data_IF_270039992862
#
_entry.id   IF_270039992862
#
_cell.length_a   1.000
_cell.length_b   1.000
_cell.length_c   1.000
_cell.angle_alpha   90.00
_cell.angle_beta   90.00
_cell.angle_gamma   90.00
#
_symmetry.space_group_name_H-M   'P 1'
#
loop_
_entity.id
_entity.type
_entity.pdbx_description
1 polymer ?
#
# COMPACT_ATOMS: atom_id res chain seq x y z
N UNK A 1 40.60 12.44 17.36
CA UNK A 1 39.54 13.12 16.08
C UNK A 1 38.88 13.89 17.95
N UNK A 2 38.71 14.88 17.80
CA UNK A 2 38.21 15.70 18.70
C UNK A 2 36.82 15.58 19.15
N UNK A 3 36.17 15.27 20.60
CA UNK A 3 34.97 14.40 20.30
C UNK A 3 33.83 15.64 19.49
N UNK A 4 33.89 16.54 19.70
CA UNK A 4 33.04 17.27 18.62
C UNK A 4 32.65 16.66 17.13
N UNK A 5 33.74 16.01 16.55
CA UNK A 5 33.73 15.81 15.37
C UNK A 5 32.77 14.61 15.18
N UNK A 6 32.83 13.81 16.78
CA UNK A 6 32.43 12.47 16.62
C UNK A 6 30.83 12.46 16.93
N UNK A 7 30.59 13.97 17.54
CA UNK A 7 28.80 14.02 17.89
C UNK A 7 28.72 14.38 16.61
N UNK A 8 29.12 15.63 15.91
CA UNK A 8 28.76 15.69 14.56
C UNK A 8 28.13 14.39 13.63
N UNK A 9 28.97 13.91 13.15
CA UNK A 9 29.32 12.37 12.87
C UNK A 9 27.41 11.45 13.08
N UNK A 10 27.47 11.50 14.37
CA UNK A 10 26.16 10.95 14.79
C UNK A 10 25.25 11.80 14.46
N UNK A 11 24.69 12.95 14.45
CA UNK A 11 23.85 13.80 14.44
C UNK A 11 23.05 13.19 13.05
N UNK A 12 24.46 13.62 12.22
CA UNK A 12 24.37 13.72 10.52
C UNK A 12 23.74 12.39 9.93
N UNK A 13 23.86 11.72 11.01
CA UNK A 13 23.92 9.97 10.41
C UNK A 13 22.66 9.93 11.08
N UNK A 14 21.99 10.07 12.39
CA UNK A 14 20.54 10.40 12.87
C UNK A 14 19.85 10.74 12.22
N UNK A 15 19.84 11.82 11.89
CA UNK A 15 18.80 12.90 10.84
C UNK A 15 18.79 11.91 9.71
N UNK A 16 19.96 11.39 8.85
CA UNK A 16 19.91 10.26 7.80
C UNK A 16 19.38 9.17 7.71
N UNK A 17 18.85 8.78 8.90
CA UNK A 17 18.34 7.48 9.41
C UNK A 17 16.82 7.48 9.67
N UNK A 18 16.47 8.90 10.29
CA UNK A 18 15.22 9.27 10.48
C UNK A 18 14.37 9.64 9.17
N UNK A 19 15.11 10.45 8.20
CA UNK A 19 14.48 10.54 6.72
C UNK A 19 14.33 8.97 6.09
N UNK A 20 15.06 8.31 6.58
CA UNK A 20 14.66 7.13 5.61
C UNK A 20 13.59 6.13 5.94
N UNK A 21 13.19 5.98 7.50
CA UNK A 21 12.25 5.25 8.21
C UNK A 21 10.78 6.00 8.14
N UNK A 22 10.96 7.36 7.02
CA UNK A 22 9.12 8.03 6.86
C UNK A 22 8.87 7.84 5.96
N UNK A 23 9.80 6.96 5.30
CA UNK A 23 9.33 6.78 3.01
C UNK A 23 8.41 5.74 2.80
N UNK A 24 8.25 4.67 4.01
CA UNK A 24 7.23 3.95 3.40
C UNK A 24 6.26 4.11 3.39
N UNK A 25 5.86 4.38 1.99
CA UNK A 25 4.46 4.49 1.26
C UNK A 25 3.68 3.02 1.24
N UNK A 26 3.08 2.52 2.39
CA UNK A 26 2.27 1.07 2.22
C UNK A 26 1.90 1.58 1.04
N UNK A 27 2.06 0.18 0.79
CA UNK A 27 1.23 -0.07 -0.86
C UNK A 27 -0.48 -0.51 -0.81
N UNK A 28 -1.51 0.11 -1.17
CA UNK A 28 -3.07 -0.40 -0.46
C UNK A 28 -3.02 -1.05 -2.22
N UNK A 29 -3.13 -2.15 -2.36
CA UNK A 29 -3.81 -2.75 -3.36
C UNK A 29 -5.66 -2.41 -3.95
N UNK A 30 -5.95 -1.73 -5.15
CA UNK A 30 -6.84 -0.40 -5.24
C UNK A 30 -7.91 -1.31 -5.71
N UNK A 31 -9.15 -1.02 -5.00
CA UNK A 31 -10.07 -1.71 -5.48
C UNK A 31 -10.74 -1.68 -6.87
N UNK A 32 -10.97 -2.07 -7.40
CA UNK A 32 -11.63 -1.78 -9.57
C UNK A 32 -13.11 -1.89 -9.56
N UNK A 33 -13.27 -1.17 -10.65
CA UNK A 33 -14.63 -1.05 -10.76
C UNK A 33 -14.52 -1.96 -12.15
N UNK A 34 -13.72 -2.32 -12.90
CA UNK A 34 -13.55 -2.83 -13.82
C UNK A 34 -12.14 -3.09 -14.63
N UNK A 35 -11.92 -3.95 -16.04
CA UNK A 35 -10.62 -4.00 -16.48
C UNK A 35 -10.80 -3.96 -18.00
N UNK A 36 -10.09 -3.45 -18.89
CA UNK A 36 -10.38 -4.19 -19.99
C UNK A 36 -8.35 -4.45 -20.49
N UNK A 37 -8.55 -5.48 -21.30
CA UNK A 37 -7.01 -5.60 -22.34
C UNK A 37 -7.54 -5.73 -23.73
N UNK A 38 -7.16 -4.96 -24.40
CA UNK A 38 -7.71 -4.52 -25.60
C UNK A 38 -5.67 -4.44 -26.57
N UNK A 39 -5.36 -5.71 -27.04
CA UNK A 39 -4.20 -5.27 -27.36
C UNK A 39 -3.46 -4.80 -26.42
N UNK A 40 -2.73 -3.73 -27.03
CA UNK A 40 -1.69 -3.11 -26.16
C UNK A 40 -2.33 -2.35 -25.29
N UNK A 41 -3.70 -2.25 -25.11
CA UNK A 41 -4.01 -1.17 -24.36
C UNK A 41 -4.64 -2.17 -22.53
N UNK A 42 -4.05 -1.53 -21.90
CA UNK A 42 -4.46 -1.94 -20.64
C UNK A 42 -5.24 -0.76 -20.09
N UNK A 43 -6.66 -0.98 -19.62
CA UNK A 43 -7.41 0.16 -18.96
C UNK A 43 -8.01 -0.50 -17.78
N UNK A 44 -7.62 0.46 -16.51
CA UNK A 44 -8.33 0.31 -15.40
C UNK A 44 -9.85 1.04 -15.53
N UNK A 45 -10.62 0.70 -14.71
CA UNK A 45 -11.83 1.38 -14.00
C UNK A 45 -11.39 1.75 -12.83
N UNK A 46 -12.02 2.52 -12.24
CA UNK A 46 -11.73 3.11 -10.67
C UNK A 46 -12.59 4.31 -10.00
N UNK A 47 -12.61 4.51 -8.83
CA UNK A 47 -13.34 4.96 -8.29
C UNK A 47 -12.52 6.33 -7.68
N UNK A 48 -12.64 7.26 -8.00
CA UNK A 48 -12.05 8.81 -8.03
C UNK A 48 -13.00 10.01 -7.31
N UNK A 49 -11.91 10.90 -6.94
CA UNK A 49 -12.71 12.19 -5.93
C UNK A 49 -12.28 13.45 -6.69
N UNK A 50 -11.18 13.57 -7.59
CA UNK A 50 -10.48 14.66 -8.66
C UNK A 50 -9.39 14.97 -8.29
N UNK A 51 -8.55 13.71 -7.84
CA UNK A 51 -7.45 13.80 -7.20
C UNK A 51 -6.24 12.82 -7.64
N UNK A 52 -7.15 11.62 -8.67
CA UNK A 52 -6.36 10.62 -9.03
C UNK A 52 -5.75 10.46 -10.42
N UNK A 53 -4.64 10.07 -10.85
CA UNK A 53 -4.06 10.38 -12.36
C UNK A 53 -3.09 8.83 -12.63
N UNK A 54 -2.69 9.09 -13.44
CA UNK A 54 -1.90 7.68 -14.31
C UNK A 54 -1.33 7.74 -13.65
N UNK A 55 0.17 8.23 -12.66
CA UNK A 55 1.27 8.45 -12.00
C UNK A 55 1.09 7.87 -10.37
N UNK A 56 -0.57 8.07 -10.24
CA UNK A 56 -1.20 7.45 -8.54
C UNK A 56 -1.26 5.88 -8.01
N UNK A 57 -0.37 5.64 -9.80
CA UNK A 57 -0.62 3.81 -9.50
C UNK A 57 1.05 3.41 -9.92
N UNK A 58 1.02 2.20 -9.46
CA UNK A 58 2.09 1.12 -10.09
C UNK A 58 1.59 -0.14 -9.96
N UNK A 59 2.00 -0.66 -10.94
CA UNK A 59 1.61 -2.07 -11.23
C UNK A 59 3.19 -3.20 -10.62
N UNK A 60 2.54 -4.19 -9.42
CA UNK A 60 2.92 -5.04 -9.36
C UNK A 60 2.67 -6.56 -10.08
N UNK A 61 3.56 -6.95 -10.94
CA UNK A 61 3.56 -7.97 -12.02
C UNK A 61 4.80 -9.06 -11.43
N UNK A 62 3.61 -10.39 -11.64
CA UNK A 62 4.50 -11.57 -10.53
C UNK A 62 4.22 -12.62 -12.16
N UNK A 63 5.39 -12.98 -12.47
CA UNK A 63 5.23 -13.90 -13.16
C UNK A 63 5.30 -15.25 -12.84
N UNK A 64 4.76 -16.27 -13.18
CA UNK A 64 4.61 -18.06 -12.84
C UNK A 64 4.20 -19.00 -14.38
N UNK A 65 5.09 -19.09 -14.75
CA UNK A 65 5.86 -20.12 -16.57
C UNK A 65 5.27 -19.25 -17.16
N UNK A 66 3.51 -19.47 -17.53
CA UNK A 66 3.38 -18.46 -18.51
C UNK A 66 2.21 -17.66 -18.17
N UNK A 67 1.51 -17.62 -17.10
CA UNK A 67 0.51 -17.17 -16.27
C UNK A 67 1.49 -16.09 -15.62
N UNK A 68 0.66 -14.57 -15.68
CA UNK A 68 1.00 -13.08 -15.23
C UNK A 68 -0.16 -12.64 -14.38
N UNK A 69 0.47 -12.19 -13.08
CA UNK A 69 -0.64 -11.70 -12.18
C UNK A 69 -0.09 -10.65 -11.56
N UNK A 70 -1.59 -10.01 -11.96
CA UNK A 70 -1.12 -8.03 -11.85
C UNK A 70 -1.35 -7.72 -10.36
N UNK A 71 -1.07 -7.07 -10.07
CA UNK A 71 -1.94 -5.93 -8.91
C UNK A 71 -1.82 -4.73 -9.02
N UNK A 72 -3.01 -4.11 -8.99
CA UNK A 72 -2.84 -2.59 -8.71
C UNK A 72 -2.55 -1.62 -7.58
N UNK A 73 -1.55 -1.23 -7.57
CA UNK A 73 -1.02 -0.27 -6.44
C UNK A 73 -1.64 0.72 -6.38
N UNK A 74 -2.50 1.60 -5.71
CA UNK A 74 -2.43 3.22 -5.41
C UNK A 74 -0.92 3.58 -4.42
N UNK A 75 -0.74 4.16 -5.25
CA UNK A 75 0.63 4.98 -4.22
C UNK A 75 0.71 6.16 -3.78
N UNK A 76 -0.54 6.60 -4.77
CA UNK A 76 -1.08 8.52 -4.38
C UNK A 76 -2.19 8.73 -3.89
N UNK A 77 -2.56 8.83 -2.49
CA UNK A 77 -3.98 9.35 -2.01
C UNK A 77 -4.40 10.08 -3.03
N UNK A 78 -6.48 9.61 -3.35
CA UNK A 78 -7.28 10.83 -3.27
C UNK A 78 -7.66 11.53 -2.55
N UNK A 79 -7.18 12.48 -2.15
CA UNK A 79 -7.53 13.53 -1.09
C UNK A 79 -8.07 14.76 -1.05
N UNK A 80 -8.56 14.14 -2.44
CA UNK A 80 -10.19 15.47 -3.31
C UNK A 80 -11.35 15.04 -2.70
N UNK A 81 -12.31 16.48 -2.44
CA UNK A 81 -13.59 16.11 -2.11
C UNK A 81 -14.96 15.70 -2.61
N UNK A 82 -14.68 15.59 -4.21
CA UNK A 82 -15.64 14.99 -5.08
C UNK A 82 -16.29 14.42 -4.89
N UNK A 83 -17.41 14.34 -4.58
CA UNK A 83 -18.11 12.67 -4.89
C UNK A 83 -17.95 11.48 -5.75
N UNK A 84 -17.40 10.44 -5.47
CA UNK A 84 -17.17 9.39 -6.01
C UNK A 84 -17.44 9.31 -7.33
N UNK A 85 -16.59 9.24 -8.57
CA UNK A 85 -16.79 9.20 -9.89
C UNK A 85 -16.02 7.91 -10.20
N UNK A 86 -16.82 7.24 -11.27
CA UNK A 86 -16.05 6.49 -12.34
C UNK A 86 -14.72 7.28 -13.44
N UNK A 87 -13.68 6.73 -13.24
CA UNK A 87 -12.87 6.85 -14.01
C UNK A 87 -12.39 6.11 -14.75
N UNK A 88 -11.65 6.06 -16.27
CA UNK A 88 -11.55 4.99 -16.64
C UNK A 88 -9.96 5.48 -17.12
N UNK A 89 -8.36 4.94 -16.82
CA UNK A 89 -7.31 5.39 -16.73
C UNK A 89 -6.28 4.37 -17.61
N UNK A 90 -6.26 4.56 -19.01
CA UNK A 90 -5.57 3.60 -19.92
C UNK A 90 -3.93 3.92 -19.90
N UNK A 91 -3.54 2.70 -19.74
CA UNK A 91 -2.08 2.20 -19.66
C UNK A 91 -1.65 0.99 -20.99
N UNK A 92 -0.25 1.36 -21.59
CA UNK A 92 0.02 0.11 -22.34
C UNK A 92 0.34 -1.01 -21.53
N UNK A 93 0.45 -2.46 -22.07
CA UNK A 93 1.11 -3.48 -21.23
C UNK A 93 2.57 -3.55 -21.33
N UNK A 94 3.14 -2.54 -22.08
CA UNK A 94 4.44 -2.39 -21.47
C UNK A 94 4.60 -1.09 -20.73
N UNK A 95 4.13 -0.36 -20.45
CA UNK A 95 4.12 0.51 -18.96
C UNK A 95 3.79 -0.27 -17.72
N UNK A 96 2.65 -1.27 -17.98
CA UNK A 96 2.55 -2.04 -16.84
C UNK A 96 3.56 -3.51 -16.81
N UNK A 97 4.57 -3.76 -17.40
CA UNK A 97 4.87 -4.58 -17.85
C UNK A 97 4.42 -6.35 -17.89
N UNK A 98 3.20 -6.32 -18.68
CA UNK A 98 3.05 -7.63 -19.05
C UNK A 98 2.64 -7.89 -20.67
N UNK A 99 3.63 -8.92 -20.98
CA UNK A 99 2.75 -9.37 -22.31
C UNK A 99 1.59 -9.60 -22.82
N UNK A 100 1.09 -8.83 -23.43
CA UNK A 100 -0.66 -9.03 -23.80
C UNK A 100 -1.38 -10.59 -24.31
N UNK A 101 0.19 -11.23 -24.88
CA UNK A 101 -0.15 -12.94 -25.90
C UNK A 101 -0.38 -13.84 -25.00
N UNK A 102 -0.16 -13.40 -23.85
CA UNK A 102 0.01 -14.00 -22.71
C UNK A 102 -1.27 -13.97 -21.40
N UNK A 103 -1.79 -15.16 -20.67
CA UNK A 103 -2.58 -15.32 -19.35
C UNK A 103 -2.15 -14.19 -18.54
N UNK A 104 -3.16 -12.89 -18.44
CA UNK A 104 -3.27 -12.11 -17.25
C UNK A 104 -4.18 -11.89 -16.45
N UNK A 105 -3.86 -12.48 -14.95
CA UNK A 105 -4.55 -12.55 -14.16
C UNK A 105 -4.65 -11.28 -13.26
N UNK A 106 -5.65 -10.45 -12.56
CA UNK A 106 -5.48 -9.68 -11.88
C UNK A 106 -6.09 -9.92 -9.97
N UNK A 107 -5.32 -9.55 -9.51
CA UNK A 107 -5.32 -10.15 -7.76
C UNK A 107 -5.98 -8.93 -6.97
N UNK A 108 -6.36 -8.02 -7.62
CA UNK A 108 -7.65 -7.02 -7.35
C UNK A 108 -8.88 -7.48 -7.09
N UNK A 109 -9.74 -6.75 -5.52
CA UNK A 109 -10.55 -6.89 -5.64
C UNK A 109 -11.58 -6.15 -6.43
N UNK A 110 -13.01 -6.82 -7.05
CA UNK A 110 -13.71 -5.83 -7.99
C UNK A 110 -14.78 -5.62 -7.18
N UNK A 111 -14.94 -4.37 -6.79
CA UNK A 111 -16.72 -4.04 -6.90
C UNK A 111 -17.67 -3.36 -7.85
N UNK A 112 -18.65 -3.37 -7.94
CA UNK A 112 -19.34 -2.89 -8.78
C UNK A 112 -20.24 -1.68 -8.31
N UNK A 113 -20.05 -0.62 -7.66
CA UNK A 113 -20.31 0.70 -8.09
C UNK A 113 -18.65 1.07 -7.17
N UNK A 114 -19.51 2.93 -7.55
CA UNK A 114 -18.37 3.72 -7.15
C UNK A 114 -18.46 4.11 -5.82
N UNK A 115 -19.19 4.06 -5.12
CA UNK A 115 -19.50 4.41 -3.33
C UNK A 115 -18.97 3.03 -2.62
N UNK A 116 -19.03 2.01 -3.22
CA UNK A 116 -18.87 1.00 -2.91
C UNK A 116 -16.76 0.70 -2.54
N UNK A 117 -16.61 1.08 -3.85
CA UNK A 117 -15.30 1.20 -4.10
C UNK A 117 -14.37 1.77 -3.20
N UNK A 118 -14.91 3.31 -3.19
CA UNK A 118 -14.59 4.44 -2.28
C UNK A 118 -14.38 4.11 -0.52
N UNK A 119 -15.39 2.88 -0.09
CA UNK A 119 -15.68 2.85 1.25
C UNK A 119 -14.44 1.27 1.03
N UNK A 120 -14.83 0.49 0.27
CA UNK A 120 -13.71 -0.62 0.62
C UNK A 120 -12.25 -0.04 0.82
N UNK A 121 -12.26 1.11 -0.52
CA UNK A 121 -10.27 1.94 -0.23
C UNK A 121 -10.35 2.16 1.24
N UNK A 122 -11.15 3.29 2.09
CA UNK A 122 -11.11 3.49 3.03
C UNK A 122 -10.75 2.45 4.10
N UNK A 123 -11.61 1.24 4.11
CA UNK A 123 -11.28 0.32 4.93
C UNK A 123 -9.70 -0.41 4.74
N UNK A 124 -9.63 -0.64 3.47
CA UNK A 124 -8.50 -0.80 3.46
C UNK A 124 -7.37 0.07 4.13
N UNK A 125 -7.34 1.15 4.22
CA UNK A 125 -6.53 2.39 4.78
C UNK A 125 -6.50 2.01 5.73
N UNK A 126 -7.98 2.15 6.75
CA UNK A 126 -7.69 2.01 7.90
C UNK A 126 -7.25 0.86 8.75
N UNK A 127 -7.16 -0.60 8.06
CA UNK A 127 -6.76 -1.68 8.60
C UNK A 127 -5.29 -1.61 8.73
N UNK A 128 -4.63 -1.41 7.44
CA UNK A 128 -3.22 -0.84 6.99
C UNK A 128 -2.86 0.10 8.59
N UNK A 129 -3.56 0.84 8.92
CA UNK A 129 -3.38 2.03 10.15
C UNK A 129 -3.39 1.25 11.49
N UNK A 130 -4.32 0.60 11.18
CA UNK A 130 -4.58 -0.20 12.91
C UNK A 130 -2.88 -1.52 13.10
N UNK A 131 -2.89 -1.79 12.15
CA UNK A 131 -1.60 -3.04 12.00
C UNK A 131 -0.01 -1.89 12.99
N UNK A 132 -0.62 -0.53 12.32
CA UNK A 132 0.60 0.15 13.19
C UNK A 132 0.23 0.96 14.16
N UNK A 133 -0.78 0.65 14.68
CA UNK A 133 -0.93 0.84 16.26
C UNK A 133 -0.46 -0.27 17.39
N UNK A 134 -0.70 -1.94 17.20
CA UNK A 134 -0.29 -2.96 17.68
C UNK A 134 1.23 -2.97 17.20
N UNK A 135 2.04 -2.54 16.27
CA UNK A 135 3.11 -3.02 16.09
C UNK A 135 4.26 -1.46 17.02
N UNK A 136 3.80 -0.45 17.16
CA UNK A 136 4.37 0.95 17.65
C UNK A 136 4.00 0.70 18.96
N UNK A 137 3.64 -0.14 19.83
CA UNK A 137 3.65 -0.70 21.04
C UNK A 137 5.09 -0.99 21.26
N UNK A 138 5.99 -0.06 22.01
CA UNK A 138 7.01 -0.55 22.49
C UNK A 138 6.92 -1.92 23.10
N UNK A 139 7.91 -3.22 22.44
CA UNK A 139 7.98 -4.55 23.21
C UNK A 139 7.78 -4.17 24.83
N UNK A 140 6.87 -4.62 25.42
CA UNK A 140 6.64 -5.09 26.44
C UNK A 140 8.01 -5.58 27.02
N UNK A 141 8.95 -5.41 28.16
CA UNK A 141 10.07 -5.74 28.22
C UNK A 141 9.59 -7.35 28.77
N UNK A 142 10.09 -8.58 28.56
CA UNK A 142 10.15 -9.68 28.71
C UNK A 142 9.64 -10.03 30.74
N UNK A 143 9.93 -8.69 31.41
CA UNK A 143 9.70 -8.66 32.73
C UNK A 143 8.48 -8.21 33.45
N UNK A 144 7.84 -7.81 32.05
CA UNK A 144 6.00 -6.98 31.93
C UNK A 144 5.65 -8.14 31.70
N UNK A 145 5.65 -8.94 30.91
CA UNK A 145 5.33 -10.45 30.21
C UNK A 145 5.11 -11.47 31.22
N UNK A 146 6.58 -11.58 32.13
CA UNK A 146 6.52 -12.33 32.99
C UNK A 146 5.46 -12.42 34.43
N UNK A 147 5.20 -10.78 34.77
CA UNK A 147 4.99 -10.18 35.73
C UNK A 147 2.96 -10.33 35.65
N UNK A 148 2.88 -10.37 34.61
CA UNK A 148 1.70 -10.71 34.03
C UNK A 148 0.93 -11.96 34.20
N UNK A 149 2.01 -13.14 33.33
CA UNK A 149 1.54 -14.76 34.20
C UNK A 149 1.98 -15.01 35.55
N UNK A 150 2.85 -14.70 36.58
CA UNK A 150 2.62 -15.10 37.90
C UNK A 150 1.58 -14.39 38.52
N UNK A 151 0.82 -12.87 38.05
CA UNK A 151 -0.19 -12.72 38.66
C UNK A 151 -1.51 -13.25 38.20
N UNK A 152 -1.81 -13.98 37.22
CA UNK A 152 -2.96 -14.84 36.78
C UNK A 152 -2.95 -16.44 37.38
N UNK A 153 -1.77 -16.96 37.48
CA UNK A 153 -1.65 -18.49 37.94
C UNK A 153 -1.92 -18.28 40.20
N UNK A 154 -1.38 -16.64 40.28
CA UNK A 154 -2.06 -17.14 42.25
C UNK A 154 -2.98 -16.35 42.34
N UNK A 155 -3.98 -16.55 41.77
CA UNK A 155 -5.78 -16.29 41.82
C UNK A 155 -6.19 -17.14 41.83
N UNK A 156 -5.96 -18.43 41.79
CA UNK A 156 -6.97 -19.92 41.72
C UNK A 156 -6.52 -20.69 43.03
#
# INVERSE_FOLDING_TARGET
MKARNLILVFVVLFIGLALGASAQVREIPEPLLGIELDGNDFRITIAQKGGTFKHSFRFDVRKSGEEQFVTVVRISRDECKMVPQREVLTFTAEEVGVDPRKPVFISNSFVGYEFGADMRRYELEKQTGATRKDESAAPATLKEKAADVFKKIGND
#
